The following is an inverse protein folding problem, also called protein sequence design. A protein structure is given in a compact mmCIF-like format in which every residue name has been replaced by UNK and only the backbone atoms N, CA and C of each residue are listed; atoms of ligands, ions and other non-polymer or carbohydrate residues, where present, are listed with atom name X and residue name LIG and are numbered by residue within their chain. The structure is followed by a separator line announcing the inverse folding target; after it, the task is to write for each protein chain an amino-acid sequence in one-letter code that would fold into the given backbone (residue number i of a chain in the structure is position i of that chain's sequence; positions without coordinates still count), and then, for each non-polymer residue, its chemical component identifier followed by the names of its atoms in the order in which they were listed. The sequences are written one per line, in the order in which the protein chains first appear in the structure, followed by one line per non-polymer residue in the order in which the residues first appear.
data_IF_707823632298
#
_entry.id   IF_707823632298
#
_cell.length_a   1.000
_cell.length_b   1.000
_cell.length_c   1.000
_cell.angle_alpha   90.00
_cell.angle_beta   90.00
_cell.angle_gamma   90.00
#
_symmetry.space_group_name_H-M   'P 1'
#
loop_
_entity.id
_entity.type
_entity.pdbx_description
1 polymer ?
#
# COMPACT_ATOMS: atom_id res chain seq x y z
N UNK A 1 -58.73 -11.84 36.28
CA UNK A 1 -58.66 -12.72 34.59
C UNK A 1 -57.38 -11.97 34.08
N UNK A 2 -56.23 -13.13 33.64
CA UNK A 2 -55.29 -13.02 32.68
C UNK A 2 -53.70 -11.99 33.76
N UNK A 3 -52.66 -12.69 33.70
CA UNK A 3 -51.47 -12.22 34.03
C UNK A 3 -50.88 -11.89 32.86
N UNK A 4 -49.64 -11.11 32.90
CA UNK A 4 -48.17 -11.21 32.18
C UNK A 4 -48.30 -10.44 30.84
N UNK A 5 -47.60 -9.64 30.16
CA UNK A 5 -46.71 -9.30 29.26
C UNK A 5 -46.28 -8.71 28.80
N UNK A 6 -45.23 -7.20 29.44
CA UNK A 6 -44.33 -6.72 28.80
C UNK A 6 -43.18 -5.33 29.73
N UNK A 7 -42.44 -6.57 30.40
CA UNK A 7 -41.22 -5.99 30.90
C UNK A 7 -40.04 -5.50 29.80
N UNK A 8 -39.67 -4.19 28.76
CA UNK A 8 -39.00 -3.77 28.91
C UNK A 8 -39.12 -2.42 28.28
N UNK A 9 -38.34 -1.13 28.51
CA UNK A 9 -37.24 -1.12 28.14
C UNK A 9 -37.38 0.29 29.92
N UNK A 10 -36.92 0.34 30.59
CA UNK A 10 -36.11 1.32 31.69
C UNK A 10 -34.86 0.95 32.19
N UNK A 11 -34.08 1.41 31.55
CA UNK A 11 -32.45 1.80 31.92
C UNK A 11 -31.48 2.29 31.28
N UNK A 12 -31.39 4.26 31.77
CA UNK A 12 -30.16 4.64 31.23
C UNK A 12 -30.27 5.73 30.09
N UNK A 13 -30.72 6.81 30.03
CA UNK A 13 -30.16 7.78 31.14
C UNK A 13 -28.44 8.02 30.25
N UNK A 14 -28.53 8.95 29.61
CA UNK A 14 -28.07 10.11 29.39
C UNK A 14 -28.40 11.08 28.35
N UNK A 15 -28.83 12.15 29.13
CA UNK A 15 -28.95 13.39 28.40
C UNK A 15 -27.88 14.28 27.75
N UNK A 16 -27.04 13.35 27.01
CA UNK A 16 -25.85 14.54 26.86
C UNK A 16 -26.19 14.35 25.49
N UNK A 17 -26.88 15.43 24.97
CA UNK A 17 -26.38 16.25 23.80
C UNK A 17 -25.09 16.19 22.92
N UNK A 18 -24.45 14.86 22.80
CA UNK A 18 -23.50 15.21 21.45
C UNK A 18 -23.80 15.96 20.40
N UNK A 19 -23.43 16.99 20.73
CA UNK A 19 -22.75 17.68 19.19
C UNK A 19 -21.67 16.81 19.11
N UNK A 20 -21.77 15.43 18.54
CA UNK A 20 -21.07 14.34 17.86
C UNK A 20 -20.92 15.66 16.73
N UNK A 21 -19.71 16.14 16.59
CA UNK A 21 -19.17 16.89 15.40
C UNK A 21 -19.18 16.08 13.90
N UNK A 22 -20.01 16.23 13.44
CA UNK A 22 -20.70 15.71 12.41
C UNK A 22 -19.70 15.68 11.52
N UNK A 23 -18.74 14.72 11.23
CA UNK A 23 -17.56 15.28 10.49
C UNK A 23 -17.91 15.53 9.48
N UNK A 24 -17.69 17.01 9.41
CA UNK A 24 -18.08 17.94 7.92
C UNK A 24 -16.86 18.24 7.29
N UNK A 25 -17.25 18.43 5.73
CA UNK A 25 -16.11 18.80 5.18
C UNK A 25 -15.28 17.20 4.75
N UNK A 26 -14.00 17.36 3.82
CA UNK A 26 -13.05 16.56 3.32
C UNK A 26 -12.63 15.24 4.28
N UNK A 27 -12.68 15.66 6.23
CA UNK A 27 -12.25 14.93 7.02
C UNK A 27 -13.53 13.43 7.27
N UNK A 28 -14.94 13.94 6.72
CA UNK A 28 -16.41 13.22 6.89
C UNK A 28 -16.61 12.44 5.88
N UNK A 29 -16.13 12.49 4.76
CA UNK A 29 -16.41 11.73 3.35
C UNK A 29 -15.65 10.64 3.55
N UNK A 30 -16.19 9.90 2.64
CA UNK A 30 -16.06 8.51 2.07
C UNK A 30 -14.59 8.54 1.88
N UNK A 31 -13.74 7.34 2.47
CA UNK A 31 -12.47 7.62 1.92
C UNK A 31 -11.73 6.93 0.30
N UNK A 32 -13.03 6.73 0.02
CA UNK A 32 -12.51 6.14 -1.91
C UNK A 32 -13.16 7.81 -2.20
N UNK A 33 -13.68 8.41 -2.24
CA UNK A 33 -14.48 10.10 -2.68
C UNK A 33 -13.18 11.03 -2.06
N UNK A 34 -12.81 11.19 -1.09
CA UNK A 34 -11.99 11.59 -0.63
C UNK A 34 -10.26 11.32 -1.29
N UNK A 35 -10.01 10.23 -1.84
CA UNK A 35 -8.98 9.96 -2.53
C UNK A 35 -8.95 10.15 -3.81
N UNK A 36 -10.15 10.43 -4.41
CA UNK A 36 -10.91 11.23 -5.69
C UNK A 36 -10.26 12.69 -5.79
N UNK A 37 -11.11 13.42 -4.87
CA UNK A 37 -10.78 14.21 -5.01
C UNK A 37 -9.55 14.93 -4.58
N UNK A 38 -8.32 13.88 -3.98
CA UNK A 38 -7.34 14.70 -3.38
C UNK A 38 -6.49 14.50 -4.91
N UNK A 39 -6.33 13.12 -5.42
CA UNK A 39 -6.32 13.02 -7.21
C UNK A 39 -6.34 14.18 -8.17
N UNK A 40 -7.49 14.53 -7.84
CA UNK A 40 -8.22 15.46 -8.79
C UNK A 40 -7.68 17.42 -8.58
N UNK A 41 -7.41 17.60 -7.59
CA UNK A 41 -6.43 18.61 -7.21
C UNK A 41 -5.21 18.34 -7.28
N UNK A 42 -4.84 17.58 -7.32
CA UNK A 42 -3.15 17.12 -7.39
C UNK A 42 -3.17 17.37 -9.35
N UNK A 43 -3.95 17.16 -9.81
CA UNK A 43 -3.79 16.88 -11.14
C UNK A 43 -4.47 18.39 -11.73
N UNK A 44 -5.51 18.59 -11.39
CA UNK A 44 -6.02 19.97 -11.86
C UNK A 44 -4.40 21.29 -11.33
N UNK A 45 -3.91 21.30 -9.99
CA UNK A 45 -3.00 22.02 -9.52
C UNK A 45 -2.09 22.06 -10.67
N UNK A 46 -1.37 20.90 -11.12
CA UNK A 46 -0.61 21.04 -12.44
C UNK A 46 -1.50 21.40 -13.44
N UNK A 47 -2.19 21.22 -13.98
CA UNK A 47 -3.18 21.60 -15.41
C UNK A 47 -2.80 23.51 -15.25
N UNK A 48 -3.70 23.61 -14.17
CA UNK A 48 -3.80 25.26 -14.03
C UNK A 48 -2.55 25.87 -14.01
N UNK A 49 -1.55 25.48 -13.98
CA UNK A 49 0.35 25.95 -14.42
C UNK A 49 0.35 26.70 -13.24
N UNK A 50 -0.54 27.09 -12.23
CA UNK A 50 -0.28 27.55 -10.49
C UNK A 50 0.90 26.75 -10.05
N UNK A 51 1.29 25.35 -10.34
CA UNK A 51 2.06 24.78 -9.75
C UNK A 51 3.48 24.68 -10.90
N UNK A 52 4.95 24.65 -10.51
CA UNK A 52 6.24 24.80 -10.69
C UNK A 52 5.97 23.34 -11.79
N UNK A 53 6.20 23.80 -13.11
CA UNK A 53 6.14 22.68 -13.93
C UNK A 53 7.77 22.03 -13.57
N UNK A 54 7.67 20.68 -13.27
CA UNK A 54 9.24 20.39 -13.17
C UNK A 54 9.72 20.14 -14.39
N UNK A 55 10.54 20.58 -14.94
CA UNK A 55 11.31 20.19 -16.35
C UNK A 55 11.88 18.68 -15.71
N UNK A 56 12.03 17.45 -16.74
CA UNK A 56 13.27 16.64 -16.27
C UNK A 56 14.19 16.50 -16.09
N UNK A 57 14.97 17.41 -16.30
CA UNK A 57 16.31 18.10 -15.38
C UNK A 57 15.95 18.65 -14.59
N UNK A 58 15.03 19.42 -13.90
CA UNK A 58 14.73 19.86 -12.87
C UNK A 58 14.81 18.59 -11.47
N UNK A 59 13.69 18.05 -12.26
CA UNK A 59 13.02 16.67 -11.22
C UNK A 59 14.33 15.88 -10.73
N UNK A 60 15.34 15.71 -11.58
CA UNK A 60 16.43 14.85 -11.56
C UNK A 60 17.77 15.45 -10.38
N UNK A 61 17.15 17.06 -10.70
CA UNK A 61 18.62 17.47 -9.90
C UNK A 61 17.99 17.45 -8.79
N UNK A 62 16.91 17.70 -8.58
CA UNK A 62 15.93 17.54 -6.86
C UNK A 62 16.06 16.31 -6.26
N UNK A 63 16.09 15.07 -7.17
CA UNK A 63 15.81 13.96 -6.79
C UNK A 63 17.48 13.10 -6.19
N UNK A 64 18.37 13.93 -7.31
CA UNK A 64 20.07 14.01 -6.67
C UNK A 64 20.38 14.81 -5.71
N UNK A 65 19.63 15.49 -5.04
CA UNK A 65 20.10 16.44 -4.42
C UNK A 65 18.96 15.77 -3.17
N UNK A 66 17.98 15.53 -2.85
CA UNK A 66 17.36 14.30 -2.39
C UNK A 66 17.97 13.13 -1.56
N UNK A 67 18.61 12.56 -2.81
CA UNK A 67 19.18 11.22 -2.60
C UNK A 67 20.67 11.74 -1.62
N UNK A 68 21.21 12.24 -2.18
CA UNK A 68 22.65 13.00 -1.21
C UNK A 68 22.28 13.34 0.02
N UNK A 69 21.24 14.16 0.59
CA UNK A 69 20.78 14.85 1.45
C UNK A 69 20.24 13.24 2.73
N UNK A 70 19.76 12.32 1.83
CA UNK A 70 19.39 10.78 2.65
C UNK A 70 20.46 10.27 2.96
N UNK A 71 21.46 9.84 2.00
CA UNK A 71 22.47 9.07 1.79
C UNK A 71 23.63 9.23 2.94
N UNK A 72 23.20 10.34 3.43
CA UNK A 72 24.65 11.12 4.39
C UNK A 72 25.11 9.31 5.64
N UNK A 73 23.91 8.69 6.07
CA UNK A 73 23.73 7.47 6.62
C UNK A 73 23.33 6.07 5.59
N UNK A 74 24.48 5.61 5.10
CA UNK A 74 24.81 4.45 4.50
C UNK A 74 23.92 2.98 5.36
N UNK A 75 24.65 3.34 7.14
CA UNK A 75 23.92 1.94 7.37
C UNK A 75 22.95 2.32 7.57
N UNK A 76 21.77 3.09 8.22
CA UNK A 76 20.72 3.70 8.23
C UNK A 76 19.87 2.74 6.67
N UNK A 77 20.46 3.28 6.08
CA UNK A 77 20.06 3.28 4.66
C UNK A 77 19.84 1.46 3.81
N UNK A 78 21.23 1.04 4.60
CA UNK A 78 21.33 -0.12 3.78
C UNK A 78 20.22 -0.86 4.84
N UNK A 79 20.24 -0.51 6.22
CA UNK A 79 19.07 -1.49 6.94
C UNK A 79 17.51 -1.25 6.31
N UNK A 80 17.10 -0.25 5.94
CA UNK A 80 15.85 0.42 4.91
C UNK A 80 16.12 -0.22 3.93
N UNK A 81 17.15 -0.65 3.08
CA UNK A 81 17.18 -1.66 1.93
C UNK A 81 16.81 -2.83 2.47
N UNK A 82 17.43 -3.63 3.06
CA UNK A 82 17.44 -4.86 3.24
C UNK A 82 15.47 -5.49 3.87
N UNK A 83 15.09 -4.67 4.88
CA UNK A 83 14.22 -4.69 5.46
C UNK A 83 12.98 -4.88 3.78
N UNK A 84 13.13 -3.74 2.97
CA UNK A 84 12.47 -3.69 1.75
C UNK A 84 12.81 -4.94 0.76
N UNK A 85 14.01 -5.42 0.78
CA UNK A 85 13.87 -6.49 0.04
C UNK A 85 13.57 -8.05 0.86
N UNK A 86 13.57 -8.01 2.19
CA UNK A 86 12.76 -8.82 2.90
C UNK A 86 11.53 -9.37 2.44
N UNK A 87 10.87 -7.87 2.80
CA UNK A 87 9.51 -7.43 2.60
C UNK A 87 8.50 -7.93 1.14
N UNK A 88 9.52 -7.75 0.04
CA UNK A 88 8.77 -7.86 -1.48
C UNK A 88 9.18 -9.17 -1.51
N UNK A 89 10.30 -10.17 -1.18
CA UNK A 89 10.74 -11.51 -1.42
C UNK A 89 9.62 -12.22 -0.48
N UNK A 90 8.91 -12.17 0.48
CA UNK A 90 7.77 -12.43 1.45
C UNK A 90 6.85 -12.55 1.02
N UNK A 91 6.42 -11.54 0.20
CA UNK A 91 5.29 -11.15 -1.24
C UNK A 91 5.23 -11.78 -2.36
N UNK A 92 5.99 -12.70 -2.45
CA UNK A 92 6.35 -13.25 -4.24
C UNK A 92 7.07 -14.72 -4.06
N UNK A 93 6.74 -15.47 -2.84
CA UNK A 93 6.83 -16.25 -2.74
C UNK A 93 5.50 -17.41 -2.44
N UNK A 94 4.88 -17.03 -3.30
CA UNK A 94 3.31 -17.49 -3.70
C UNK A 94 2.88 -18.35 -5.06
N UNK A 95 3.69 -18.09 -6.15
CA UNK A 95 3.46 -18.19 -7.34
C UNK A 95 4.51 -18.59 -8.69
N UNK A 96 5.47 -18.89 -8.13
CA UNK A 96 6.72 -19.29 -8.61
C UNK A 96 7.60 -20.01 -8.53
N UNK A 97 7.32 -21.07 -7.79
CA UNK A 97 8.05 -22.52 -6.92
C UNK A 97 7.14 -23.66 -7.68
N UNK A 98 6.38 -23.67 -8.57
CA UNK A 98 5.89 -25.24 -9.10
C UNK A 98 6.53 -24.77 -10.47
N UNK A 99 6.93 -25.75 -11.05
CA UNK A 99 8.21 -26.13 -12.24
C UNK A 99 9.44 -25.93 -12.45
N UNK A 100 9.96 -26.61 -11.51
CA UNK A 100 11.49 -27.57 -11.45
C UNK A 100 11.95 -28.09 -10.64
N UNK A 101 11.70 -29.24 -10.58
CA UNK A 101 11.97 -30.68 -9.93
C UNK A 101 11.32 -31.69 -10.26
N UNK A 102 11.42 -32.41 -10.92
CA UNK A 102 11.16 -34.08 -11.27
C UNK A 102 11.15 -34.47 -12.79
N UNK A 103 12.44 -35.06 -13.07
CA UNK A 103 12.52 -36.07 -13.13
C UNK A 103 14.08 -36.89 -13.09
N UNK A 104 15.07 -36.97 -12.33
CA UNK A 104 16.28 -37.85 -12.86
C UNK A 104 15.88 -39.28 -12.56
N UNK A 105 16.32 -39.96 -13.39
CA UNK A 105 16.61 -41.55 -13.33
C UNK A 105 15.63 -42.47 -14.02
N UNK A 106 15.47 -42.68 -15.91
CA UNK A 106 16.17 -43.95 -16.26
C UNK A 106 15.85 -44.23 -17.42
N UNK A 107 16.66 -45.35 -18.09
CA UNK A 107 17.23 -45.93 -19.52
C UNK A 107 17.96 -45.14 -20.12
N UNK A 108 19.06 -46.28 -20.40
CA UNK A 108 20.20 -46.44 -21.42
C UNK A 108 20.07 -46.59 -23.17
N UNK A 109 20.77 -45.74 -23.57
CA UNK A 109 20.57 -46.37 -24.81
C UNK A 109 22.42 -46.06 -25.17
N UNK A 110 22.94 -47.26 -25.67
CA UNK A 110 24.43 -46.89 -26.31
C UNK A 110 24.49 -46.60 -27.50
N UNK A 111 25.64 -45.42 -27.70
CA UNK A 111 25.92 -45.24 -29.45
C UNK A 111 27.47 -45.56 -29.33
N UNK A 112 27.97 -46.35 -29.80
CA UNK A 112 29.68 -46.15 -30.01
C UNK A 112 29.88 -45.91 -31.76
N UNK A 113 29.74 -44.42 -32.03
CA UNK A 113 30.32 -44.33 -32.97
C UNK A 113 31.60 -44.92 -33.99
N UNK A 114 31.07 -45.27 -35.03
CA UNK A 114 32.44 -45.30 -36.18
C UNK A 114 33.74 -44.75 -36.33
N UNK A 115 34.65 -45.06 -36.39
CA UNK A 115 35.48 -45.37 -37.81
C UNK A 115 36.61 -46.43 -36.88
#
# INVERSE_FOLDING_TARGET
MTNSDRNHTSSKGDGRTQVSTRRRGFAGMDPERQRQIASMGGRAAHESGNAHEFTSEEAREAGRKGGEAVSRNREHMAAIGRRGGEASRSGENGSRREGAGRSQAAAGGQNRGTD
#
